data_IF_471852343192
#
_entry.id   IF_471852343192
#
_cell.length_a   1.000
_cell.length_b   1.000
_cell.length_c   1.000
_cell.angle_alpha   90.00
_cell.angle_beta   90.00
_cell.angle_gamma   90.00
#
_symmetry.space_group_name_H-M   'P 1'
#
loop_
_entity.id
_entity.type
_entity.pdbx_description
1 polymer ?
#
# COMPACT_ATOMS: atom_id res chain seq x y z
N UNK A 1 -1.46 3.91 -4.74
CA UNK A 1 0.03 4.20 -4.42
C UNK A 1 0.44 5.71 -3.56
N UNK A 2 0.36 6.58 -4.49
CA UNK A 2 0.54 7.71 -4.13
C UNK A 2 0.09 8.09 -3.40
N UNK A 3 -0.90 7.92 -2.43
CA UNK A 3 -1.57 8.30 -1.36
C UNK A 3 -1.18 7.91 -0.14
N UNK A 4 -0.52 6.50 -0.12
CA UNK A 4 0.21 5.88 0.74
C UNK A 4 1.41 6.03 0.66
N UNK A 5 2.66 6.67 0.08
CA UNK A 5 3.91 7.41 -0.45
C UNK A 5 3.71 8.64 0.14
N UNK A 6 2.58 9.36 0.27
CA UNK A 6 2.56 10.78 0.79
C UNK A 6 1.91 10.25 2.45
N UNK A 7 1.33 9.35 2.59
CA UNK A 7 1.60 9.03 4.09
C UNK A 7 2.41 9.01 4.57
N UNK A 8 3.28 8.22 4.08
CA UNK A 8 4.81 7.57 4.86
C UNK A 8 5.77 8.70 4.97
N UNK A 9 5.57 9.90 3.51
CA UNK A 9 6.46 11.22 4.02
C UNK A 9 5.90 12.00 5.50
N UNK A 10 4.80 11.85 5.39
CA UNK A 10 4.31 12.91 6.14
C UNK A 10 4.78 12.29 7.72
N UNK A 11 3.99 10.74 8.12
CA UNK A 11 4.21 10.11 8.90
C UNK A 11 5.56 10.05 9.66
N UNK A 12 6.39 9.88 8.78
CA UNK A 12 7.84 9.70 9.25
C UNK A 12 8.33 11.20 9.38
N UNK A 13 8.02 12.01 8.49
CA UNK A 13 8.68 13.10 8.73
C UNK A 13 8.04 14.29 9.96
N UNK A 14 7.01 13.67 10.55
CA UNK A 14 6.25 13.98 11.60
C UNK A 14 7.33 13.63 12.96
N UNK A 15 7.64 12.59 12.80
CA UNK A 15 8.60 12.06 14.09
C UNK A 15 9.99 12.07 13.91
N UNK A 16 10.52 11.87 12.68
CA UNK A 16 11.74 12.39 12.60
C UNK A 16 12.32 13.91 12.36
N UNK A 17 11.24 14.54 11.93
CA UNK A 17 11.91 16.05 11.57
C UNK A 17 12.44 16.09 10.41
N UNK A 18 12.70 15.10 9.43
CA UNK A 18 13.54 14.86 8.42
C UNK A 18 12.80 14.25 7.52
N UNK A 19 11.82 14.94 6.19
CA UNK A 19 11.05 14.87 5.49
C UNK A 19 11.73 14.23 3.47
N UNK A 20 11.91 12.77 3.69
CA UNK A 20 12.74 12.73 2.77
C UNK A 20 11.73 11.03 1.90
N UNK A 21 12.08 10.85 0.84
CA UNK A 21 12.14 9.37 0.60
C UNK A 21 13.24 8.72 0.23
N UNK A 22 14.36 8.93 1.13
CA UNK A 22 15.29 7.98 1.33
C UNK A 22 15.33 6.66 1.91
N UNK A 23 14.98 5.20 1.70
CA UNK A 23 14.65 4.06 1.68
C UNK A 23 14.99 3.82 2.97
N UNK A 24 16.50 3.62 3.06
CA UNK A 24 16.76 3.59 4.29
C UNK A 24 16.74 4.38 5.47
N UNK A 25 16.60 5.64 5.49
CA UNK A 25 15.99 6.35 6.38
C UNK A 25 14.64 6.48 6.86
N UNK A 26 13.68 5.90 6.17
CA UNK A 26 12.66 5.15 6.10
C UNK A 26 12.59 4.12 7.00
N UNK A 27 13.09 3.77 7.25
CA UNK A 27 13.64 2.03 7.56
C UNK A 27 14.40 2.41 8.89
N UNK A 28 14.82 3.22 9.04
CA UNK A 28 15.59 3.60 10.48
C UNK A 28 14.18 4.11 11.30
N UNK A 29 13.38 4.48 10.91
CA UNK A 29 12.18 5.51 11.34
C UNK A 29 11.23 4.48 11.65
N UNK A 30 11.17 3.24 11.33
CA UNK A 30 10.08 2.17 11.21
C UNK A 30 10.22 1.95 13.20
N UNK A 31 11.53 1.62 13.78
CA UNK A 31 11.65 1.59 15.05
C UNK A 31 11.24 2.46 15.93
N UNK A 32 10.85 3.49 15.44
CA UNK A 32 10.26 4.40 16.25
C UNK A 32 8.90 4.12 16.31
N UNK A 33 8.02 3.57 15.25
CA UNK A 33 6.49 3.51 15.10
C UNK A 33 6.42 2.72 15.99
N UNK A 34 6.86 1.68 16.26
CA UNK A 34 6.56 0.66 16.65
C UNK A 34 5.93 0.22 18.51
N UNK A 35 6.00 2.51 18.98
CA UNK A 35 5.44 2.80 20.51
C UNK A 35 4.19 3.20 20.24
N UNK A 36 3.53 3.05 19.37
CA UNK A 36 1.88 3.55 19.12
C UNK A 36 1.39 2.70 20.23
N UNK A 37 1.03 2.53 20.99
CA UNK A 37 0.06 1.32 21.34
C UNK A 37 -1.20 1.51 20.62
N UNK A 38 -1.46 0.35 20.32
CA UNK A 38 -2.94 0.32 19.44
C UNK A 38 -3.96 0.17 20.78
N UNK A 39 -4.81 1.73 20.69
CA UNK A 39 -6.07 1.45 21.37
C UNK A 39 -6.99 0.78 21.65
N UNK A 40 -6.66 -0.30 22.71
CA UNK A 40 -7.97 -1.45 22.65
C UNK A 40 -8.83 -0.73 23.66
N UNK A 41 -10.28 -0.79 22.68
CA UNK A 41 -11.58 -0.49 23.15
C UNK A 41 -12.30 -2.07 23.64
N UNK A 42 -12.90 -2.07 24.77
CA UNK A 42 -13.80 -3.23 25.46
C UNK A 42 -15.33 -3.72 25.28
N UNK A 43 -15.60 -4.18 24.16
CA UNK A 43 -16.95 -4.02 23.59
C UNK A 43 -17.26 -6.05 24.40
N UNK A 44 -18.79 -5.61 25.48
CA UNK A 44 -18.90 -6.87 25.93
C UNK A 44 -18.01 -8.01 26.50
N UNK A 45 -16.94 -7.66 26.66
CA UNK A 45 -16.06 -8.74 27.11
C UNK A 45 -14.44 -8.63 25.97
N UNK A 46 -14.58 -8.63 25.03
CA UNK A 46 -14.09 -8.66 23.90
C UNK A 46 -13.35 -7.58 23.49
N UNK A 47 -11.84 -7.85 23.33
CA UNK A 47 -11.20 -6.45 23.07
C UNK A 47 -10.55 -6.21 21.86
N UNK A 48 -10.98 -4.67 21.42
CA UNK A 48 -10.93 -4.66 19.68
C UNK A 48 -9.49 -3.35 19.99
N UNK A 49 -8.29 -3.82 19.07
CA UNK A 49 -7.23 -2.86 18.56
C UNK A 49 -7.78 -2.41 17.83
N UNK A 50 -7.82 -0.26 17.99
CA UNK A 50 -7.65 0.58 16.57
C UNK A 50 -6.72 -0.06 16.16
N UNK A 51 -7.02 0.47 14.68
CA UNK A 51 -5.87 0.13 13.52
C UNK A 51 -5.06 1.39 13.79
N UNK A 52 -3.99 1.43 13.74
CA UNK A 52 -2.73 2.45 14.14
C UNK A 52 -2.44 2.97 12.18
N UNK A 53 -1.30 3.79 12.51
CA UNK A 53 -0.71 4.95 11.25
C UNK A 53 -0.30 3.12 10.42
N UNK A 54 0.94 2.51 11.01
CA UNK A 54 1.41 1.69 9.93
C UNK A 54 -0.06 0.70 9.60
N UNK A 55 -0.57 0.36 10.40
CA UNK A 55 -2.06 -0.56 9.40
C UNK A 55 -2.77 -0.29 8.52
N UNK A 56 -2.99 1.28 8.39
CA UNK A 56 -3.35 2.36 7.44
C UNK A 56 -2.28 2.35 6.53
N UNK A 57 -1.48 2.54 6.74
CA UNK A 57 -0.84 2.28 5.09
C UNK A 57 -0.19 1.62 4.29
N UNK A 58 -0.28 0.32 5.33
CA UNK A 58 -0.46 -1.33 5.18
C UNK A 58 -1.61 -1.38 3.87
N UNK A 59 -2.66 -1.28 4.18
CA UNK A 59 -3.65 -1.71 3.65
C UNK A 59 -3.65 -0.54 2.65
N UNK A 60 -3.10 0.86 2.65
CA UNK A 60 -3.51 1.73 1.83
C UNK A 60 -2.69 0.87 0.22
N UNK A 61 -1.45 0.46 0.71
CA UNK A 61 -0.37 -0.15 -0.22
C UNK A 61 -1.18 -1.55 -0.82
N UNK A 62 -1.93 -2.20 0.25
CA UNK A 62 -2.38 -3.35 0.16
C UNK A 62 -3.29 -3.04 -1.06
N UNK A 63 -4.27 -2.21 -1.26
CA UNK A 63 -5.49 -1.71 -1.88
C UNK A 63 -4.83 -0.97 -3.09
N UNK A 64 -3.64 -0.62 -3.17
CA UNK A 64 -3.12 0.21 -4.33
C UNK A 64 -2.52 -1.28 -5.13
N UNK A 65 -2.06 -1.86 -4.77
CA UNK A 65 -1.37 -3.62 -5.36
C UNK A 65 -3.03 -4.39 -6.15
N UNK A 66 -3.72 -4.17 -4.95
CA UNK A 66 -5.07 -5.17 -5.55
C UNK A 66 -5.97 -4.19 -6.58
N UNK A 67 -5.64 -3.17 -6.90
CA UNK A 67 -6.06 -2.92 -8.47
C UNK A 67 -5.08 -2.92 -8.89
N UNK A 68 -3.91 -3.34 -8.72
CA UNK A 68 -2.21 -3.49 -10.10
C UNK A 68 -2.72 -4.63 -10.28
N UNK A 69 -3.09 -5.67 -9.59
CA UNK A 69 -2.94 -6.98 -10.06
C UNK A 69 -4.28 -7.70 -10.29
N UNK A 70 -4.92 -6.60 -11.02
CA UNK A 70 -6.79 -7.19 -10.50
C UNK A 70 -7.38 -7.68 -9.80
N UNK A 71 -7.67 -7.71 -8.48
CA UNK A 71 -7.92 -8.57 -7.58
C UNK A 71 -9.56 -8.55 -7.90
N UNK A 72 -10.58 -9.89 -7.52
CA UNK A 72 -12.10 -9.43 -7.13
C UNK A 72 -12.24 -8.54 -5.78
N UNK A 73 -12.49 -7.28 -6.25
CA UNK A 73 -13.70 -6.67 -7.15
C UNK A 73 -12.99 -5.79 -7.99
N UNK A 74 -11.93 -5.29 -7.93
CA UNK A 74 -10.98 -4.12 -8.73
C UNK A 74 -10.47 -4.44 -10.26
N UNK A 75 -11.36 -5.46 -10.47
CA UNK A 75 -10.53 -5.80 -11.95
C UNK A 75 -11.37 -5.11 -12.98
N UNK A 76 -12.82 -4.27 -12.80
CA UNK A 76 -13.49 -3.55 -13.95
C UNK A 76 -12.68 -2.95 -14.48
N UNK A 77 -11.61 -2.08 -15.03
CA UNK A 77 -10.77 -1.36 -15.46
C UNK A 77 -10.38 -2.56 -16.89
N UNK A 78 -9.87 -4.26 -16.37
CA UNK A 78 -9.24 -4.69 -17.42
C UNK A 78 -10.01 -5.06 -18.46
N UNK A 79 -11.16 -5.16 -18.42
CA UNK A 79 -11.82 -5.80 -20.35
C UNK A 79 -11.79 -4.30 -20.81
N UNK A 80 -12.13 -3.25 -20.06
CA UNK A 80 -11.54 -2.65 -21.14
C UNK A 80 -10.18 -1.91 -21.99
N UNK A 81 -8.99 -1.91 -20.86
CA UNK A 81 -7.93 -1.98 -21.25
C UNK A 81 -7.06 -2.76 -22.03
N UNK A 82 -7.99 -3.92 -22.49
CA UNK A 82 -7.37 -5.09 -23.29
C UNK A 82 -8.07 -4.75 -24.36
N UNK A 83 -9.67 -4.21 -25.06
CA UNK A 83 -10.00 -4.26 -25.77
C UNK A 83 -9.85 -3.11 -26.75
N UNK A 84 -9.16 -2.00 -26.18
CA UNK A 84 -9.10 -0.57 -26.31
C UNK A 84 -7.39 -0.83 -26.71
N UNK A 85 -6.69 -2.01 -26.35
CA UNK A 85 -5.28 -1.50 -26.14
C UNK A 85 -4.48 -2.60 -27.43
N UNK A 86 -2.87 -1.45 -27.82
CA UNK A 86 -2.26 -2.24 -29.44
C UNK A 86 -1.95 -3.45 -28.81
N UNK A 87 -1.74 -4.63 -29.90
CA UNK A 87 -1.27 -5.66 -29.67
C UNK A 87 0.47 -5.74 -29.02
N UNK A 88 1.51 -4.87 -29.28
CA UNK A 88 2.65 -5.25 -28.84
C UNK A 88 2.68 -4.43 -27.80
N UNK A 89 1.71 -3.54 -26.79
CA UNK A 89 1.48 -3.08 -25.42
C UNK A 89 0.83 -4.50 -24.74
N UNK A 90 -0.12 -5.08 -25.47
CA UNK A 90 -0.86 -5.94 -24.65
C UNK A 90 0.63 -6.96 -24.17
N UNK A 91 1.03 -7.32 -25.06
CA UNK A 91 2.27 -8.56 -24.74
C UNK A 91 2.91 -8.04 -23.58
N UNK A 92 3.08 -6.39 -23.88
CA UNK A 92 4.04 -6.00 -22.59
C UNK A 92 3.26 -6.17 -21.08
N UNK A 93 2.50 -5.56 -21.21
CA UNK A 93 1.27 -6.10 -20.12
C UNK A 93 1.08 -6.99 -19.36
N UNK A 94 0.99 -7.49 -20.54
CA UNK A 94 0.24 -9.18 -19.85
C UNK A 94 1.41 -10.06 -19.46
N UNK A 95 2.75 -9.76 -19.88
CA UNK A 95 3.75 -10.27 -20.09
C UNK A 95 4.69 -10.04 -18.81
N UNK A 96 4.58 -8.87 -18.49
CA UNK A 96 5.76 -8.32 -17.59
C UNK A 96 4.80 -7.45 -16.62
N UNK A 97 4.29 -6.55 -16.77
CA UNK A 97 3.36 -5.24 -15.70
C UNK A 97 2.96 -6.22 -14.71
N UNK A 98 1.78 -6.92 -15.43
CA UNK A 98 0.94 -8.03 -14.47
C UNK A 98 1.66 -8.57 -13.33
N UNK A 99 3.03 -9.18 -13.86
CA UNK A 99 3.93 -9.90 -12.94
C UNK A 99 4.72 -9.12 -12.26
N UNK A 100 5.09 -8.23 -12.35
CA UNK A 100 6.22 -7.03 -11.43
C UNK A 100 4.85 -6.25 -10.79
N UNK A 101 3.21 -6.29 -10.77
CA UNK A 101 2.12 -5.78 -10.21
C UNK A 101 2.36 -7.09 -8.81
N UNK A 102 1.89 -8.71 -9.36
CA UNK A 102 2.18 -9.57 -8.07
C UNK A 102 3.37 -9.48 -7.21
N UNK A 103 4.30 -9.70 -7.97
CA UNK A 103 5.33 -8.90 -6.87
C UNK A 103 5.69 -8.32 -5.47
N UNK A 104 5.79 -7.17 -6.42
CA UNK A 104 5.37 -6.22 -5.48
C UNK A 104 4.27 -6.15 -4.02
N UNK A 105 3.38 -7.09 -4.19
CA UNK A 105 2.27 -7.25 -3.72
C UNK A 105 2.70 -8.29 -2.67
N UNK A 106 3.63 -9.07 -3.00
CA UNK A 106 4.06 -10.18 -2.05
C UNK A 106 5.35 -9.62 -1.04
#
# INVERSE_FOLDING_TARGET
>A
MLLAIIGVYFVTGAQTGVYTFDVPTLIAAQSFVQSTHATVFSLFGHSFSALNAQDWLFLAFALAFAIKVPLVPFHGWLPDAYTSGKTPFLVFFTGIVSKLGAFGFI
#
